data_IF_617337968698
#
_entry.id   IF_617337968698
#
_cell.length_a   1.000
_cell.length_b   1.000
_cell.length_c   1.000
_cell.angle_alpha   90.00
_cell.angle_beta   90.00
_cell.angle_gamma   90.00
#
_symmetry.space_group_name_H-M   'P 1'
#
loop_
_entity.id
_entity.type
_entity.pdbx_description
1 polymer ?
#
# COMPACT_ATOMS: atom_id res chain seq x y z
N UNK A 1 62.79 -59.65 5.86
CA UNK A 1 63.12 -58.09 5.44
C UNK A 1 62.04 -57.40 5.33
N UNK A 2 62.04 -56.26 6.11
CA UNK A 2 61.37 -54.66 5.44
C UNK A 2 62.60 -54.14 4.39
N UNK A 3 61.86 -52.80 4.41
CA UNK A 3 61.16 -52.24 4.36
C UNK A 3 60.61 -50.75 3.33
N UNK A 4 60.26 -49.67 3.83
CA UNK A 4 59.93 -48.67 2.37
C UNK A 4 58.25 -48.33 2.52
N UNK A 5 57.78 -47.65 3.10
CA UNK A 5 57.64 -45.84 3.05
C UNK A 5 57.82 -45.23 1.37
N UNK A 6 56.85 -44.38 1.25
CA UNK A 6 56.42 -43.35 0.62
C UNK A 6 55.37 -43.01 0.25
N UNK A 7 55.37 -41.61 1.23
CA UNK A 7 54.26 -40.72 1.75
C UNK A 7 54.45 -39.57 0.13
N UNK A 8 53.22 -39.04 -0.93
CA UNK A 8 53.11 -37.70 -1.34
C UNK A 8 51.78 -37.16 -1.25
N UNK A 9 52.28 -36.15 -1.27
CA UNK A 9 51.30 -34.93 -0.48
C UNK A 9 50.13 -34.27 -1.61
N UNK A 10 49.28 -33.58 -0.74
CA UNK A 10 47.91 -33.22 -1.21
C UNK A 10 48.15 -31.64 -2.46
N UNK A 11 47.19 -31.57 -3.04
CA UNK A 11 46.84 -30.08 -3.60
C UNK A 11 45.12 -30.44 -3.78
N UNK A 12 44.74 -29.62 -2.87
CA UNK A 12 43.40 -29.26 -2.96
C UNK A 12 42.96 -27.89 -3.62
N UNK A 13 42.23 -28.07 -4.63
CA UNK A 13 41.62 -27.00 -5.15
C UNK A 13 39.40 -26.95 -4.98
N UNK A 14 39.23 -26.49 -3.81
CA UNK A 14 37.89 -26.27 -3.49
C UNK A 14 38.08 -24.57 -4.82
N UNK A 15 37.16 -24.99 -5.95
CA UNK A 15 36.82 -23.51 -6.52
C UNK A 15 35.49 -22.93 -5.73
N UNK A 16 35.91 -21.87 -5.15
CA UNK A 16 34.60 -21.24 -4.38
C UNK A 16 33.90 -20.59 -5.90
N UNK A 17 32.50 -21.30 -5.73
CA UNK A 17 31.19 -20.02 -6.46
C UNK A 17 31.02 -18.93 -5.37
N UNK A 18 31.87 -17.35 -6.35
CA UNK A 18 31.49 -16.29 -6.00
C UNK A 18 29.78 -15.99 -6.23
N UNK A 19 28.83 -15.80 -5.13
CA UNK A 19 27.38 -15.49 -5.84
C UNK A 19 27.74 -13.66 -5.66
N UNK A 20 27.64 -13.39 -7.10
CA UNK A 20 27.42 -11.62 -6.76
C UNK A 20 25.77 -11.64 -6.19
N UNK A 21 25.50 -11.67 -5.30
CA UNK A 21 24.22 -10.55 -5.13
C UNK A 21 24.26 -9.10 -5.29
N UNK A 22 23.65 -9.06 -6.63
CA UNK A 22 22.95 -7.81 -6.91
C UNK A 22 22.06 -7.30 -6.11
N UNK A 23 22.39 -6.32 -4.86
CA UNK A 23 21.29 -5.49 -4.45
C UNK A 23 20.09 -4.52 -5.13
N UNK A 24 18.77 -5.08 -5.12
CA UNK A 24 18.05 -4.27 -5.80
C UNK A 24 18.06 -2.79 -5.17
N UNK A 25 18.13 -1.72 -5.71
CA UNK A 25 17.61 -0.83 -4.78
C UNK A 25 15.98 -0.52 -4.77
N UNK A 26 15.78 -0.47 -3.21
CA UNK A 26 14.41 -0.52 -2.68
C UNK A 26 14.44 1.36 -2.59
N UNK A 27 13.77 1.71 -4.19
CA UNK A 27 13.22 3.00 -4.22
C UNK A 27 12.52 3.04 -2.51
N UNK A 28 13.07 4.18 -2.13
CA UNK A 28 12.07 4.53 -0.68
C UNK A 28 11.00 4.91 -1.43
N UNK A 29 9.84 4.88 -0.98
CA UNK A 29 8.40 5.08 -1.91
C UNK A 29 8.26 6.15 -1.00
N UNK A 30 8.96 7.27 -2.17
CA UNK A 30 8.18 8.82 -1.62
C UNK A 30 6.65 9.00 -2.38
N UNK A 31 5.95 8.71 -0.89
CA UNK A 31 4.73 9.04 -1.39
C UNK A 31 3.42 8.58 -0.56
N UNK A 32 2.34 8.57 -0.60
CA UNK A 32 1.49 8.24 0.38
C UNK A 32 0.37 7.22 0.19
N UNK A 33 0.33 6.21 1.04
CA UNK A 33 0.08 5.20 0.52
C UNK A 33 -1.41 5.10 1.60
N UNK A 34 -2.49 4.63 0.78
CA UNK A 34 -4.17 4.84 1.44
C UNK A 34 -4.16 3.48 1.32
N UNK A 35 -4.70 3.00 2.68
CA UNK A 35 -5.24 1.77 2.82
C UNK A 35 -6.20 1.59 3.20
N UNK A 36 -7.63 0.62 2.55
CA UNK A 36 -8.54 0.50 2.97
C UNK A 36 -9.06 -0.56 3.95
N UNK A 37 -9.20 -0.18 5.57
CA UNK A 37 -8.74 -1.12 6.47
C UNK A 37 -10.04 -1.61 7.00
N UNK A 38 -10.98 -1.12 7.04
CA UNK A 38 -12.41 -1.79 7.72
C UNK A 38 -13.65 -1.55 7.03
N UNK A 39 -14.58 -1.96 6.92
CA UNK A 39 -15.78 -1.66 7.01
C UNK A 39 -16.60 -2.09 7.98
N UNK A 40 -17.46 -1.35 8.37
CA UNK A 40 -18.47 -1.69 9.32
C UNK A 40 -19.62 -1.17 9.31
N UNK A 41 -20.79 -1.79 9.21
CA UNK A 41 -22.03 -1.63 9.08
C UNK A 41 -22.64 -0.69 10.36
N UNK A 42 -22.88 0.41 9.69
CA UNK A 42 -23.42 1.49 10.79
C UNK A 42 -24.73 2.48 10.77
N UNK A 43 -26.33 2.01 11.46
CA UNK A 43 -27.08 2.82 11.44
C UNK A 43 -27.83 2.34 9.77
N UNK A 44 -28.12 3.64 8.64
CA UNK A 44 -28.63 3.08 7.53
C UNK A 44 -27.34 3.68 6.45
N UNK A 45 -26.04 2.91 6.80
CA UNK A 45 -25.05 3.37 5.80
C UNK A 45 -23.71 2.33 6.55
N UNK A 46 -22.19 2.59 5.87
CA UNK A 46 -21.10 1.90 6.23
C UNK A 46 -20.46 2.62 6.63
N UNK A 47 -19.97 2.55 7.62
CA UNK A 47 -18.55 3.25 8.15
C UNK A 47 -17.47 2.57 7.42
N UNK A 48 -16.38 3.64 7.34
CA UNK A 48 -14.99 3.29 6.38
C UNK A 48 -14.01 3.90 7.15
N UNK A 49 -13.44 2.78 7.52
CA UNK A 49 -12.04 3.38 7.88
C UNK A 49 -10.86 2.72 6.34
N UNK A 50 -9.98 4.04 6.78
CA UNK A 50 -8.61 4.32 5.86
C UNK A 50 -7.76 4.72 6.81
N UNK A 51 -6.13 3.99 6.71
CA UNK A 51 -5.15 4.20 6.80
C UNK A 51 -4.13 5.20 6.19
N UNK A 52 -3.48 6.14 6.56
CA UNK A 52 -2.81 6.80 5.45
C UNK A 52 -1.54 6.54 6.09
N UNK A 53 -0.85 6.79 5.18
CA UNK A 53 0.85 6.99 5.10
C UNK A 53 1.51 7.90 4.47
N UNK A 54 1.92 9.29 5.50
CA UNK A 54 2.82 9.79 4.73
C UNK A 54 4.09 10.04 5.03
N UNK A 55 4.79 8.83 4.57
CA UNK A 55 6.27 8.96 4.34
C UNK A 55 7.64 10.24 4.08
N UNK A 56 6.72 11.07 3.32
CA UNK A 56 7.47 12.46 3.54
C UNK A 56 7.57 13.00 4.62
N UNK A 57 8.92 13.67 4.27
CA UNK A 57 9.39 14.89 5.60
C UNK A 57 8.30 15.92 5.37
N UNK A 58 7.75 16.38 4.24
CA UNK A 58 6.86 17.20 4.22
C UNK A 58 5.31 16.88 4.97
N UNK A 59 4.80 17.66 5.81
CA UNK A 59 3.18 17.49 5.69
C UNK A 59 2.16 17.91 4.81
N UNK A 60 0.48 17.05 5.06
CA UNK A 60 -0.23 17.09 4.01
C UNK A 60 -1.39 18.05 4.80
N UNK A 61 -0.93 19.22 4.70
CA UNK A 61 -2.34 20.06 5.28
C UNK A 61 -3.79 19.85 4.75
N UNK A 62 -3.88 18.67 3.04
CA UNK A 62 -5.26 18.52 2.85
C UNK A 62 -4.94 17.17 1.95
N UNK A 63 -5.60 16.43 2.12
CA UNK A 63 -5.20 15.08 1.15
C UNK A 63 -7.16 14.71 0.54
N UNK A 64 -7.50 15.27 -0.09
CA UNK A 64 -8.74 14.92 -0.53
C UNK A 64 -9.17 13.66 -1.95
N UNK A 65 -9.83 12.81 -1.75
CA UNK A 65 -9.73 11.85 -2.44
C UNK A 65 -10.96 11.45 -2.76
N UNK A 66 -10.71 11.73 -4.13
CA UNK A 66 -12.28 11.09 -4.99
C UNK A 66 -13.00 9.42 -5.05
N UNK A 67 -13.32 9.13 -4.41
CA UNK A 67 -13.43 7.66 -4.49
C UNK A 67 -15.41 7.32 -4.77
N UNK A 68 -14.82 5.92 -5.61
CA UNK A 68 -15.61 5.65 -6.88
C UNK A 68 -15.97 4.08 -5.69
N UNK A 69 -17.36 3.83 -5.36
CA UNK A 69 -17.71 2.51 -4.80
C UNK A 69 -18.48 1.76 -6.15
N UNK A 70 -18.12 0.69 -6.27
CA UNK A 70 -18.94 -0.34 -6.97
C UNK A 70 -19.35 -1.31 -6.18
N UNK A 71 -20.76 -1.92 -6.75
CA UNK A 71 -21.70 -3.18 -5.80
C UNK A 71 -20.67 -4.41 -6.18
N UNK A 72 -21.35 -5.37 -6.14
CA UNK A 72 -20.66 -6.87 -6.43
C UNK A 72 -21.07 -6.80 -7.65
N UNK A 73 -22.02 -6.60 -8.48
CA UNK A 73 -22.05 -6.77 -10.04
C UNK A 73 -21.18 -5.72 -10.70
N UNK A 74 -20.36 -5.08 -10.18
CA UNK A 74 -19.66 -3.90 -10.79
C UNK A 74 -20.24 -2.95 -11.19
N UNK A 75 -21.47 -2.30 -10.49
CA UNK A 75 -21.91 -1.09 -10.83
C UNK A 75 -21.66 -0.07 -9.87
N UNK A 76 -21.53 1.15 -10.48
CA UNK A 76 -21.02 2.46 -9.46
C UNK A 76 -22.39 2.75 -8.66
N UNK A 77 -22.45 2.11 -7.48
CA UNK A 77 -23.39 2.95 -5.93
C UNK A 77 -22.83 3.95 -5.57
N UNK A 78 -21.84 4.40 -5.51
CA UNK A 78 -21.38 5.36 -5.03
C UNK A 78 -20.61 6.42 -5.23
N UNK A 79 -20.28 7.51 -5.12
CA UNK A 79 -18.67 8.59 -5.28
C UNK A 79 -19.03 9.54 -4.20
N UNK A 80 -17.75 9.49 -3.75
CA UNK A 80 -17.98 10.37 -2.48
C UNK A 80 -16.13 10.89 -2.50
N UNK A 81 -16.48 12.47 -2.35
CA UNK A 81 -15.13 13.01 -2.61
C UNK A 81 -14.64 13.34 -0.86
N UNK A 82 -13.65 12.66 0.09
CA UNK A 82 -13.45 12.47 1.14
C UNK A 82 -11.82 13.34 1.74
N UNK A 83 -12.39 14.05 2.56
CA UNK A 83 -10.86 14.59 3.16
C UNK A 83 -10.26 13.74 4.43
N UNK A 84 -9.14 12.73 3.97
CA UNK A 84 -8.22 12.09 4.19
C UNK A 84 -7.02 13.17 5.12
N UNK A 85 -6.69 14.06 4.85
CA UNK A 85 -6.07 14.81 5.33
C UNK A 85 -6.37 15.63 6.90
N UNK A 86 -5.39 16.46 7.41
CA UNK A 86 -4.39 16.71 7.53
C UNK A 86 -3.22 15.23 8.07
N UNK A 87 -2.41 15.19 7.24
CA UNK A 87 -1.22 14.29 7.49
C UNK A 87 0.04 14.91 7.56
N UNK A 88 0.36 14.69 9.35
CA UNK A 88 2.32 15.19 9.36
C UNK A 88 2.75 14.40 8.61
N UNK A 89 4.47 14.98 8.64
CA UNK A 89 5.61 14.51 8.31
C UNK A 89 5.43 12.97 8.55
N UNK A 90 5.91 11.70 8.13
CA UNK A 90 6.58 10.62 8.84
C UNK A 90 5.25 10.15 9.60
N UNK A 91 4.43 10.21 9.32
CA UNK A 91 3.57 9.55 10.27
C UNK A 91 1.99 9.21 9.27
N UNK A 92 1.81 7.97 10.10
CA UNK A 92 0.42 7.14 9.78
C UNK A 92 -0.79 7.86 10.77
N UNK A 93 -1.81 7.95 10.05
CA UNK A 93 -3.52 8.47 10.37
C UNK A 93 -4.40 7.37 10.16
N UNK A 94 -5.09 7.24 10.60
CA UNK A 94 -6.66 6.56 10.69
C UNK A 94 -7.66 7.62 10.48
N UNK A 95 -8.27 7.36 9.10
CA UNK A 95 -9.90 8.49 8.89
C UNK A 95 -10.77 7.53 8.84
N UNK A 96 -11.85 8.19 9.32
CA UNK A 96 -12.98 7.30 9.12
C UNK A 96 -14.10 8.28 8.59
N UNK A 97 -14.91 7.66 7.90
CA UNK A 97 -15.89 8.16 6.46
C UNK A 97 -17.35 7.35 7.07
N UNK A 98 -18.44 8.05 6.84
CA UNK A 98 -19.35 7.39 6.23
C UNK A 98 -19.96 7.20 4.78
N UNK A 99 -20.27 6.52 4.33
CA UNK A 99 -20.74 6.12 3.03
C UNK A 99 -22.20 5.98 3.65
N UNK A 100 -23.23 7.13 3.71
CA UNK A 100 -25.06 6.43 3.94
C UNK A 100 -25.21 5.82 3.10
N UNK A 101 -26.63 5.38 3.56
CA UNK A 101 -27.18 4.55 2.19
C UNK A 101 -26.45 3.51 1.71
N UNK A 102 -25.27 3.26 2.12
CA UNK A 102 -24.44 2.08 1.51
C UNK A 102 -24.41 0.96 2.34
N UNK A 103 -24.68 -0.03 1.78
CA UNK A 103 -24.56 -1.32 2.38
C UNK A 103 -23.23 -2.00 2.47
N UNK A 104 -22.45 -2.51 3.30
CA UNK A 104 -20.76 -2.26 3.44
C UNK A 104 -20.45 -3.88 3.05
N UNK A 105 -21.37 -4.83 2.76
CA UNK A 105 -21.34 -6.08 2.67
C UNK A 105 -21.89 -6.16 0.94
N UNK A 106 -22.47 -4.96 0.23
CA UNK A 106 -22.79 -4.99 -0.96
C UNK A 106 -21.98 -4.09 -1.34
N UNK A 107 -20.75 -4.14 -0.87
CA UNK A 107 -19.31 -2.92 -1.35
C UNK A 107 -18.18 -4.20 -2.66
N UNK A 108 -18.02 -4.35 -3.24
CA UNK A 108 -17.40 -5.09 -4.10
C UNK A 108 -16.20 -4.62 -4.52
N UNK A 109 -15.79 -3.44 -5.03
CA UNK A 109 -14.75 -2.89 -5.25
C UNK A 109 -14.57 -1.20 -4.78
N UNK A 110 -13.36 -0.79 -4.35
CA UNK A 110 -13.50 0.97 -4.18
C UNK A 110 -12.34 1.02 -5.20
N UNK A 111 -12.29 2.27 -6.21
CA UNK A 111 -11.77 2.99 -6.95
C UNK A 111 -11.53 4.37 -6.52
N UNK A 112 -9.56 4.78 -6.33
CA UNK A 112 -9.17 6.03 -6.10
C UNK A 112 -9.74 6.72 -7.33
N UNK A 113 -10.60 7.55 -7.62
CA UNK A 113 -10.86 7.93 -9.31
C UNK A 113 -10.16 9.24 -9.12
N UNK A 114 -9.73 10.01 -8.45
CA UNK A 114 -8.66 10.82 -8.38
C UNK A 114 -8.35 11.67 -7.39
N UNK A 115 -7.20 12.56 -7.14
CA UNK A 115 -6.69 12.89 -5.97
C UNK A 115 -7.09 14.62 -6.07
N UNK A 116 -7.67 15.35 -5.72
CA UNK A 116 -8.25 16.63 -5.51
C UNK A 116 -7.64 17.49 -4.90
N UNK A 117 -6.24 16.99 -4.07
CA UNK A 117 -5.79 18.10 -3.48
C UNK A 117 -4.81 17.00 -1.93
N UNK A 118 -3.45 17.38 -2.54
CA UNK A 118 -2.51 16.93 -1.40
C UNK A 118 -0.95 17.66 -1.36
N UNK A 119 -1.38 18.57 -0.98
CA UNK A 119 -0.32 19.70 -0.04
C UNK A 119 0.53 20.36 -0.94
N UNK A 120 0.72 20.40 -2.55
CA UNK A 120 0.94 21.62 -3.52
C UNK A 120 1.76 20.20 -4.69
N UNK A 121 1.51 19.08 -4.67
CA UNK A 121 2.47 18.10 -5.53
C UNK A 121 1.45 18.84 -6.89
N UNK A 122 1.97 18.62 -7.98
CA UNK A 122 1.54 18.79 -9.35
C UNK A 122 0.47 17.35 -9.89
N UNK A 123 1.16 16.27 -9.75
CA UNK A 123 0.57 14.93 -9.84
C UNK A 123 -0.02 14.73 -8.28
N UNK A 124 -1.17 14.63 -7.81
CA UNK A 124 -1.23 14.25 -6.72
C UNK A 124 -1.98 12.77 -6.93
N UNK A 125 -2.24 12.54 -7.87
CA UNK A 125 -2.64 10.98 -8.05
C UNK A 125 -1.80 10.04 -8.27
N UNK A 126 -0.59 10.59 -8.97
CA UNK A 126 0.78 9.74 -9.34
C UNK A 126 1.21 9.08 -8.08
N UNK A 127 1.29 10.23 -6.87
CA UNK A 127 1.93 10.26 -5.88
C UNK A 127 0.88 9.10 -4.67
N UNK A 128 -0.03 9.03 -5.09
CA UNK A 128 -1.08 8.21 -4.01
C UNK A 128 -0.59 6.37 -4.45
N UNK A 129 -0.74 5.43 -3.32
CA UNK A 129 -0.74 4.50 -3.80
C UNK A 129 -2.04 3.64 -2.88
N UNK A 130 -2.77 2.20 -3.29
CA UNK A 130 -3.47 2.16 -2.81
C UNK A 130 -3.60 0.74 -1.95
N UNK A 131 -3.66 0.58 -1.46
CA UNK A 131 -4.05 -1.28 -0.87
C UNK A 131 -5.50 -1.63 -0.26
N UNK A 132 -5.69 -2.51 0.18
CA UNK A 132 -6.72 -2.99 1.13
C UNK A 132 -6.65 -4.45 1.82
N UNK A 133 -7.07 -4.21 3.09
CA UNK A 133 -7.20 -5.34 3.85
C UNK A 133 -8.40 -6.07 4.35
N UNK A 134 -9.30 -5.51 3.51
CA UNK A 134 -11.30 -5.96 3.56
C UNK A 134 -11.22 -7.10 2.11
N UNK A 135 -11.55 -8.18 2.88
CA UNK A 135 -11.77 -9.46 2.65
C UNK A 135 -12.39 -9.11 0.99
N UNK A 136 -12.00 -9.58 -0.19
CA UNK A 136 -12.72 -9.71 -1.70
C UNK A 136 -13.13 -8.26 -1.47
N UNK A 137 -12.88 -7.19 -1.18
CA UNK A 137 -13.34 -6.27 -1.69
C UNK A 137 -11.32 -5.22 -1.89
N UNK A 138 -11.27 -5.09 -3.51
CA UNK A 138 -10.43 -4.35 -3.90
C UNK A 138 -10.16 -2.90 -3.61
N UNK A 139 -8.83 -2.28 -3.48
CA UNK A 139 -8.91 -0.58 -3.79
C UNK A 139 -7.95 -0.18 -4.94
N UNK A 140 -8.57 0.05 -5.94
CA UNK A 140 -7.72 0.38 -7.27
C UNK A 140 -7.26 1.88 -6.75
N UNK A 141 -6.53 2.09 -7.97
CA UNK A 141 -6.41 3.75 -8.86
C UNK A 141 -6.42 3.29 -10.11
#
# INVERSE_FOLDING_TARGET
MSPFVSSRAALSALAGFAALTLGVPATAASGVSVELNRLEPKDSGCQISIVVANAADKALDSLKLDLVFFDKDGVISRRLAVEAGPVRASKTSVKLFNAAETKCDGIGRVLLNDVTACGGAEDCLAAVSTSSRVKDVEFAK
#
